data_IF_441731598214
#
_entry.id   IF_441731598214
#
_cell.length_a   1.000
_cell.length_b   1.000
_cell.length_c   1.000
_cell.angle_alpha   90.00
_cell.angle_beta   90.00
_cell.angle_gamma   90.00
#
_symmetry.space_group_name_H-M   'P 1'
#
loop_
_entity.id
_entity.type
_entity.pdbx_description
1 polymer ?
#
# COMPACT_ATOMS: atom_id res chain seq x y z
N UNK A 1 12.67 19.69 5.55
CA UNK A 1 13.16 19.55 4.44
C UNK A 1 11.28 18.79 3.55
N UNK A 2 10.89 17.76 4.16
CA UNK A 2 10.30 16.90 3.39
C UNK A 2 8.54 17.69 3.95
N UNK A 3 8.53 18.59 5.04
CA UNK A 3 7.65 19.19 5.29
C UNK A 3 7.01 20.48 4.98
N UNK A 4 8.25 21.02 4.52
CA UNK A 4 8.09 22.49 4.38
C UNK A 4 7.95 23.13 2.96
N UNK A 5 8.17 22.13 2.20
CA UNK A 5 7.80 21.91 0.15
C UNK A 5 7.50 20.94 -0.31
N UNK A 6 6.14 20.55 0.13
CA UNK A 6 6.12 19.20 -0.27
C UNK A 6 6.58 19.30 -2.26
N UNK A 7 6.04 20.06 -2.61
CA UNK A 7 5.95 20.13 -4.28
C UNK A 7 7.94 19.50 -5.17
N UNK A 8 8.69 20.68 -3.93
CA UNK A 8 10.36 20.19 -4.10
C UNK A 8 10.57 18.85 -3.89
N UNK A 9 10.23 18.12 -2.84
CA UNK A 9 10.27 16.67 -2.81
C UNK A 9 9.50 15.90 -3.77
N UNK A 10 8.57 16.27 -4.09
CA UNK A 10 7.90 15.18 -5.50
C UNK A 10 8.52 15.02 -6.36
N UNK A 11 9.24 16.63 -6.67
CA UNK A 11 10.23 16.91 -8.26
C UNK A 11 11.23 15.98 -7.77
N UNK A 12 12.12 15.87 -6.66
CA UNK A 12 12.93 15.41 -6.03
C UNK A 12 12.48 13.99 -6.63
N UNK A 13 11.86 13.62 -5.80
CA UNK A 13 11.46 12.03 -6.28
C UNK A 13 11.24 11.20 -7.83
N UNK A 14 11.12 12.05 -8.76
CA UNK A 14 11.31 12.34 -10.11
C UNK A 14 12.12 11.84 -10.58
N UNK A 15 13.14 13.02 -9.99
CA UNK A 15 14.58 13.11 -10.26
C UNK A 15 15.31 11.98 -9.76
N UNK A 16 15.48 11.03 -8.57
CA UNK A 16 15.56 10.38 -7.50
C UNK A 16 15.16 8.94 -7.63
N UNK A 17 15.06 8.41 -8.30
CA UNK A 17 14.51 7.15 -9.06
C UNK A 17 14.89 5.90 -7.92
N UNK A 18 14.50 5.10 -7.39
CA UNK A 18 15.41 3.78 -6.57
C UNK A 18 16.05 2.71 -7.86
N UNK A 19 17.37 2.76 -7.57
CA UNK A 19 18.13 2.53 -9.16
C UNK A 19 18.44 1.20 -8.18
N UNK A 20 18.19 1.01 -6.47
CA UNK A 20 18.70 0.00 -6.40
C UNK A 20 17.82 -0.99 -5.33
N UNK A 21 17.08 -2.01 -5.25
CA UNK A 21 16.11 -2.45 -4.15
C UNK A 21 17.27 -2.56 -3.02
N UNK A 22 16.57 -2.96 -2.15
CA UNK A 22 17.06 -3.36 -0.95
C UNK A 22 17.13 -4.99 -0.77
N UNK A 23 18.13 -5.69 -0.64
CA UNK A 23 18.73 -7.29 -0.92
C UNK A 23 17.56 -7.94 0.12
N UNK A 24 16.91 -8.86 -0.11
CA UNK A 24 16.68 -9.91 0.87
C UNK A 24 17.82 -10.20 1.58
N UNK A 25 16.90 -10.06 3.21
CA UNK A 25 17.99 -10.41 4.17
C UNK A 25 17.97 -12.03 4.40
N UNK A 26 18.44 -12.68 5.15
CA UNK A 26 18.62 -13.92 5.67
C UNK A 26 17.07 -14.23 6.46
N UNK A 27 16.19 -15.49 6.58
CA UNK A 27 15.40 -15.09 7.07
C UNK A 27 13.75 -14.07 6.85
N UNK A 28 14.12 -13.53 5.73
CA UNK A 28 12.61 -12.63 4.93
C UNK A 28 12.28 -13.43 4.23
N UNK A 29 10.97 -13.23 3.94
CA UNK A 29 10.13 -14.04 3.00
C UNK A 29 8.78 -13.51 2.26
N UNK A 30 8.16 -13.99 1.34
CA UNK A 30 6.99 -13.61 0.93
C UNK A 30 6.03 -14.77 0.69
N UNK A 31 4.91 -15.01 1.62
CA UNK A 31 4.13 -15.98 1.54
C UNK A 31 2.81 -15.89 1.22
N UNK A 32 2.30 -16.67 0.26
CA UNK A 32 0.68 -16.72 0.07
C UNK A 32 0.08 -17.12 1.69
N UNK A 33 -0.95 -16.68 1.55
CA UNK A 33 -2.03 -16.68 2.79
C UNK A 33 -2.91 -17.37 2.27
N UNK A 34 -3.07 -18.58 3.54
CA UNK A 34 -4.21 -19.53 2.58
C UNK A 34 -4.77 -20.45 3.98
N UNK A 35 -4.13 -20.38 5.43
CA UNK A 35 -4.69 -20.53 6.61
C UNK A 35 -5.19 -19.65 7.14
N UNK A 36 -6.14 -20.03 8.15
CA UNK A 36 -7.30 -19.26 9.03
C UNK A 36 -5.98 -18.23 9.87
N UNK A 37 -5.07 -18.53 10.25
CA UNK A 37 -4.24 -17.98 10.78
C UNK A 37 -3.14 -17.05 10.29
N UNK A 38 -2.99 -17.28 8.98
CA UNK A 38 -1.95 -16.06 8.07
C UNK A 38 -3.68 -15.17 7.94
N UNK A 39 -4.84 -15.47 7.23
CA UNK A 39 -6.01 -14.52 7.38
C UNK A 39 -5.94 -13.80 8.62
N UNK A 40 -6.01 -13.77 9.90
CA UNK A 40 -5.82 -13.20 10.77
C UNK A 40 -4.86 -12.54 11.23
N UNK A 41 -3.72 -13.00 10.80
CA UNK A 41 -2.19 -12.40 10.93
C UNK A 41 -2.32 -11.18 10.08
N UNK A 42 -2.93 -11.18 8.79
CA UNK A 42 -3.11 -10.28 7.52
C UNK A 42 -4.21 -9.21 8.06
N UNK A 43 -4.82 -9.33 8.56
CA UNK A 43 -6.19 -8.64 9.25
C UNK A 43 -5.23 -7.62 9.86
N UNK A 44 -4.85 -8.07 11.16
CA UNK A 44 -4.25 -7.79 12.31
C UNK A 44 -3.65 -6.55 11.38
N UNK A 45 -2.07 -6.81 10.80
CA UNK A 45 -1.06 -5.94 9.93
C UNK A 45 -2.26 -4.71 9.02
N UNK A 46 -3.38 -5.34 8.57
CA UNK A 46 -4.13 -4.57 7.48
C UNK A 46 -5.01 -3.10 8.77
N UNK A 47 -5.20 -4.31 10.08
CA UNK A 47 -5.67 -2.75 11.27
C UNK A 47 -4.26 -2.09 11.32
N UNK A 48 -3.92 -2.15 11.42
CA UNK A 48 -2.09 -1.47 12.30
C UNK A 48 -2.03 -0.72 11.26
N UNK A 49 -2.42 -0.99 9.84
CA UNK A 49 -1.79 -0.18 8.89
C UNK A 49 -2.61 1.49 8.25
N UNK A 50 -4.06 0.37 8.45
CA UNK A 50 -5.13 1.87 8.25
C UNK A 50 -5.28 2.78 9.41
N UNK A 51 -5.45 1.95 10.85
CA UNK A 51 -5.12 3.34 11.94
C UNK A 51 -4.13 4.27 11.80
N UNK A 52 -2.43 3.86 11.29
CA UNK A 52 -1.46 4.73 11.12
C UNK A 52 -1.74 5.68 10.04
N UNK A 53 -2.77 5.35 8.95
CA UNK A 53 -2.88 5.96 7.92
C UNK A 53 -4.15 6.89 8.31
N UNK A 54 -5.28 6.73 9.13
CA UNK A 54 -6.50 6.95 9.35
C UNK A 54 -6.74 8.59 10.17
N UNK A 55 -5.82 8.67 11.08
CA UNK A 55 -5.80 9.94 12.07
C UNK A 55 -5.48 11.38 11.28
N UNK A 56 -5.11 10.88 10.08
CA UNK A 56 -5.07 12.86 8.94
C UNK A 56 -6.05 13.06 8.43
N UNK A 57 -7.31 11.71 8.87
CA UNK A 57 -8.60 12.28 7.23
C UNK A 57 -9.82 11.52 7.95
N UNK A 58 -9.69 11.10 8.73
CA UNK A 58 -11.13 10.54 9.47
C UNK A 58 -11.04 11.03 11.15
N UNK A 59 -12.17 10.79 11.73
CA UNK A 59 -12.18 11.49 13.08
C UNK A 59 -11.69 9.72 13.82
N UNK A 60 -11.24 10.26 15.10
CA UNK A 60 -10.44 9.59 16.01
C UNK A 60 -11.84 8.23 16.30
N UNK A 61 -12.83 8.54 16.55
CA UNK A 61 -13.84 7.74 16.61
C UNK A 61 -14.15 6.62 15.54
N UNK A 62 -13.90 6.93 14.20
CA UNK A 62 -14.13 5.87 13.22
C UNK A 62 -12.63 4.99 13.26
N UNK A 63 -11.19 5.66 13.61
CA UNK A 63 -10.43 4.99 13.62
C UNK A 63 -10.41 4.18 14.94
N UNK A 64 -10.49 4.59 15.63
CA UNK A 64 -10.71 3.51 16.66
C UNK A 64 -11.83 2.41 16.47
N UNK A 65 -12.87 2.63 15.50
CA UNK A 65 -13.75 1.59 15.37
C UNK A 65 -13.21 0.13 14.65
N UNK A 66 -12.11 0.98 14.14
CA UNK A 66 -11.23 0.16 12.95
C UNK A 66 -11.01 -1.32 13.50
N UNK A 67 -11.57 -2.66 13.25
CA UNK A 67 -11.35 -4.09 13.99
C UNK A 67 -10.80 -5.23 13.05
N UNK A 68 -10.21 -6.07 13.39
CA UNK A 68 -9.78 -7.19 13.15
C UNK A 68 -10.58 -8.16 12.08
N UNK A 69 -11.88 -8.44 12.73
CA UNK A 69 -12.91 -9.43 12.31
C UNK A 69 -13.54 -8.93 11.08
N UNK A 70 -13.39 -7.54 10.94
CA UNK A 70 -14.13 -7.15 9.83
C UNK A 70 -13.16 -6.79 8.71
N UNK A 71 -12.09 -6.57 8.39
CA UNK A 71 -10.82 -6.67 8.16
C UNK A 71 -10.65 -8.10 7.29
N UNK A 72 -10.45 -8.83 8.33
CA UNK A 72 -10.48 -10.54 8.22
C UNK A 72 -11.89 -11.23 7.10
N UNK A 73 -13.41 -11.02 7.55
CA UNK A 73 -13.96 -10.81 6.94
C UNK A 73 -13.42 -10.23 4.95
N UNK A 74 -13.31 -9.08 4.93
CA UNK A 74 -12.98 -8.16 3.74
C UNK A 74 -12.18 -9.27 2.98
N UNK A 75 -10.84 -9.46 3.79
CA UNK A 75 -10.21 -10.30 2.97
C UNK A 75 -10.34 -11.49 2.34
N UNK A 76 -11.52 -12.06 2.79
CA UNK A 76 -12.15 -13.48 3.04
C UNK A 76 -13.15 -13.43 1.54
N UNK A 77 -13.60 -12.39 1.62
CA UNK A 77 -14.53 -11.61 0.71
C UNK A 77 -13.73 -11.13 -0.46
N UNK A 78 -12.50 -10.61 -1.21
CA UNK A 78 -11.68 -10.43 -2.12
C UNK A 78 -11.05 -11.58 -2.00
N UNK A 79 -10.71 -12.58 -1.29
CA UNK A 79 -10.05 -13.34 -2.22
C UNK A 79 -11.01 -14.77 -2.58
N UNK A 80 -12.80 -14.76 -2.30
CA UNK A 80 -13.60 -14.83 -3.08
C UNK A 80 -13.74 -14.39 -4.60
N UNK A 81 -13.62 -13.19 -4.86
CA UNK A 81 -13.17 -12.43 -5.74
C UNK A 81 -12.44 -12.30 -6.76
N UNK A 82 -11.46 -13.36 -6.13
CA UNK A 82 -10.04 -13.19 -6.98
C UNK A 82 -8.62 -12.55 -6.81
N UNK A 83 -8.92 -12.07 -5.09
CA UNK A 83 -7.54 -11.65 -5.18
C UNK A 83 -7.08 -12.50 -4.10
N UNK A 84 -5.23 -12.01 -4.10
CA UNK A 84 -4.48 -12.98 -3.60
C UNK A 84 -3.30 -12.02 -2.68
N UNK A 85 -3.56 -12.45 -1.11
CA UNK A 85 -2.79 -11.76 -0.16
C UNK A 85 -1.68 -12.56 -0.15
N UNK A 86 -0.55 -11.76 -0.12
CA UNK A 86 0.72 -12.47 0.40
C UNK A 86 1.48 -11.66 1.78
N UNK A 87 1.54 -11.90 2.64
CA UNK A 87 2.44 -11.77 3.83
C UNK A 87 4.15 -11.73 3.67
N UNK A 88 4.35 -10.67 4.26
CA UNK A 88 5.84 -10.37 4.40
C UNK A 88 6.44 -10.92 5.78
N UNK A 89 7.47 -11.84 6.12
CA UNK A 89 7.72 -12.11 7.39
C UNK A 89 9.19 -12.24 7.35
N UNK A 90 9.50 -11.53 8.90
CA UNK A 90 11.04 -11.90 8.83
C UNK A 90 11.03 -12.84 10.10
N UNK A 91 12.25 -13.80 9.84
CA UNK A 91 12.40 -14.92 10.95
C UNK A 91 10.71 -15.58 11.35
N UNK A 92 9.93 -15.75 10.27
CA UNK A 92 8.48 -16.08 9.83
C UNK A 92 7.60 -15.47 11.30
N UNK A 93 8.26 -14.79 11.78
CA UNK A 93 7.08 -13.39 11.94
C UNK A 93 6.30 -12.25 10.99
N UNK A 94 5.05 -12.58 10.83
CA UNK A 94 4.37 -11.48 9.90
C UNK A 94 4.69 -10.22 10.16
N UNK A 95 4.98 -9.25 8.97
CA UNK A 95 5.45 -8.05 9.75
C UNK A 95 4.93 -7.03 8.41
N UNK A 96 4.47 -7.25 7.27
CA UNK A 96 3.41 -6.72 5.83
C UNK A 96 2.82 -7.82 5.51
N UNK A 97 1.83 -6.46 4.26
CA UNK A 97 1.06 -7.41 3.53
C UNK A 97 0.78 -6.75 2.49
N UNK A 98 0.54 -7.32 1.32
CA UNK A 98 0.12 -7.02 -0.18
C UNK A 98 -1.11 -7.79 -0.76
N UNK A 99 -2.09 -6.93 -1.29
CA UNK A 99 -3.01 -7.48 -1.85
C UNK A 99 -2.77 -7.54 -3.40
N UNK A 100 -2.96 -8.31 -4.51
CA UNK A 100 -2.83 -8.54 -6.08
C UNK A 100 -4.14 -8.92 -6.74
N UNK A 101 -4.78 -8.06 -7.86
CA UNK A 101 -5.60 -8.89 -8.37
C UNK A 101 -4.48 -9.17 -10.05
N UNK A 102 -4.70 -10.05 -10.70
CA UNK A 102 -3.95 -10.50 -11.44
C UNK A 102 -5.12 -10.39 -12.46
N UNK A 103 -6.65 -10.56 -12.21
CA UNK A 103 -7.29 -10.05 -13.77
C UNK A 103 -7.76 -8.62 -14.26
N UNK A 104 -6.83 -7.72 -13.23
CA UNK A 104 -7.04 -6.46 -13.73
C UNK A 104 -5.43 -5.76 -13.38
N UNK A 105 -4.89 -6.47 -13.15
CA UNK A 105 -3.39 -5.47 -12.84
C UNK A 105 -3.19 -4.74 -11.49
N UNK A 106 -3.85 -4.92 -10.73
CA UNK A 106 -3.88 -4.37 -9.80
C UNK A 106 -3.30 -4.65 -8.04
N UNK A 107 -2.83 -3.45 -7.72
CA UNK A 107 -1.97 -3.88 -6.38
C UNK A 107 -3.09 -2.61 -5.31
N UNK A 108 -3.43 -3.62 -4.16
CA UNK A 108 -3.49 -3.31 -2.73
C UNK A 108 -3.24 -3.55 -1.64
N UNK A 109 -3.72 -2.67 -0.25
CA UNK A 109 -3.20 -3.22 0.91
C UNK A 109 -1.89 -3.24 1.34
N UNK A 110 -1.08 -2.45 0.54
CA UNK A 110 -0.01 -2.86 1.25
C UNK A 110 0.79 -1.99 2.38
N UNK A 111 0.87 -2.63 3.46
CA UNK A 111 1.25 -2.33 4.84
C UNK A 111 2.58 -2.83 4.99
N UNK A 112 3.12 -2.21 5.99
CA UNK A 112 4.46 -2.45 6.84
C UNK A 112 3.81 -2.40 8.38
N UNK A 113 3.87 -3.48 9.37
CA UNK A 113 4.06 -3.09 10.76
C UNK A 113 4.81 -1.54 10.92
N UNK A 114 5.00 -1.24 12.17
CA UNK A 114 5.31 0.17 12.39
C UNK A 114 7.02 -0.35 13.21
N UNK A 115 6.82 -1.37 13.60
CA UNK A 115 8.16 -2.16 14.48
C UNK A 115 9.22 -2.25 13.14
N UNK A 116 8.53 -2.69 11.58
CA UNK A 116 9.15 -3.25 10.78
C UNK A 116 9.36 -2.14 9.67
N UNK A 117 8.82 -0.94 9.93
CA UNK A 117 9.25 0.16 8.79
C UNK A 117 11.01 0.88 8.69
N UNK A 118 10.83 1.45 7.23
CA UNK A 118 12.07 1.87 7.91
C UNK A 118 13.57 0.84 7.01
N UNK A 119 13.20 -0.46 6.86
CA UNK A 119 14.03 -1.34 6.79
C UNK A 119 13.80 -1.59 4.82
N UNK A 120 12.69 -0.72 4.35
CA UNK A 120 13.00 -1.21 2.66
C UNK A 120 12.17 -2.50 2.46
N UNK A 121 11.00 -2.93 3.56
CA UNK A 121 10.13 -3.87 3.12
C UNK A 121 9.19 -3.62 2.61
N UNK A 122 8.31 -2.55 2.57
CA UNK A 122 7.46 -1.44 1.20
C UNK A 122 8.57 -1.65 0.21
N UNK A 123 9.56 -1.40 -0.18
CA UNK A 123 9.46 -1.63 -1.43
C UNK A 123 9.92 -3.21 -1.99
N UNK A 124 10.21 -3.96 -1.10
CA UNK A 124 10.69 -5.42 -1.56
C UNK A 124 9.50 -5.69 -1.93
N UNK A 125 7.96 -5.77 -1.16
CA UNK A 125 6.64 -6.01 -1.47
C UNK A 125 6.64 -5.66 -2.76
N UNK A 126 6.37 -4.17 -2.85
CA UNK A 126 5.57 -3.79 -3.99
C UNK A 126 6.45 -4.05 -5.13
N UNK A 127 8.03 -4.25 -5.10
CA UNK A 127 8.29 -5.00 -6.47
C UNK A 127 8.19 -6.22 -6.78
N UNK A 128 7.85 -7.12 -5.51
CA UNK A 128 7.33 -8.18 -5.78
C UNK A 128 5.79 -8.59 -6.06
N UNK A 129 4.66 -7.89 -5.80
CA UNK A 129 3.74 -7.51 -6.30
C UNK A 129 3.83 -7.18 -7.70
N UNK A 130 4.80 -6.18 -8.21
CA UNK A 130 4.77 -5.84 -9.96
C UNK A 130 5.16 -6.83 -10.78
N UNK A 131 6.22 -7.60 -10.14
CA UNK A 131 6.71 -8.74 -10.56
C UNK A 131 5.65 -9.87 -10.92
N UNK A 132 5.07 -10.52 -10.18
CA UNK A 132 3.88 -10.88 -9.90
C UNK A 132 2.67 -10.68 -11.03
N UNK A 133 2.87 -9.30 -11.48
CA UNK A 133 1.85 -8.30 -12.38
C UNK A 133 2.87 -8.66 -13.88
N UNK A 134 3.41 -8.86 -14.00
CA UNK A 134 4.46 -8.95 -15.09
C UNK A 134 3.70 -9.03 -16.72
N UNK A 135 2.88 -9.94 -16.23
CA UNK A 135 1.72 -9.81 -17.48
C UNK A 135 0.98 -8.39 -18.18
N UNK A 136 0.90 -7.81 -17.32
CA UNK A 136 -0.01 -6.45 -16.99
C UNK A 136 1.58 -5.28 -17.36
N UNK A 137 1.21 -4.90 -18.65
CA UNK A 137 2.11 -3.78 -18.70
C UNK A 137 2.70 -2.89 -18.05
N UNK A 138 1.45 -1.88 -17.52
CA UNK A 138 0.99 -0.98 -16.63
C UNK A 138 0.30 -1.57 -15.84
N UNK A 139 0.60 -2.13 -14.78
CA UNK A 139 0.02 -2.51 -13.10
C UNK A 139 -0.16 -1.35 -12.53
N UNK A 140 -1.45 -1.04 -11.82
CA UNK A 140 -2.14 -0.29 -11.57
C UNK A 140 -2.22 -0.34 -9.73
N UNK A 141 -2.11 0.65 -9.13
CA UNK A 141 -2.27 0.80 -7.82
C UNK A 141 -3.33 2.03 -7.20
N UNK A 142 -3.55 2.35 -6.18
CA UNK A 142 -4.44 3.34 -5.50
C UNK A 142 -4.01 3.90 -4.14
N UNK A 143 -4.02 5.30 -3.82
CA UNK A 143 -3.55 5.69 -2.54
C UNK A 143 -4.29 6.79 -2.86
N UNK A 144 -4.34 7.29 -1.13
CA UNK A 144 -4.98 8.69 -0.86
C UNK A 144 -3.93 9.39 -1.00
N UNK A 145 -4.28 10.73 -1.73
CA UNK A 145 -3.89 12.01 -2.09
C UNK A 145 -3.00 12.40 -0.71
N UNK A 146 -3.73 11.87 0.36
CA UNK A 146 -2.51 12.95 1.67
C UNK A 146 -1.80 11.80 2.03
N UNK A 147 -1.38 10.85 1.89
CA UNK A 147 -0.62 9.84 2.21
C UNK A 147 0.65 10.16 1.07
N UNK A 148 1.32 11.18 1.18
CA UNK A 148 2.54 11.75 0.83
C UNK A 148 3.60 10.97 0.85
N UNK A 149 3.88 9.85 1.88
CA UNK A 149 4.71 9.73 1.93
C UNK A 149 4.96 8.20 1.10
N UNK A 150 3.45 7.07 1.07
CA UNK A 150 3.37 6.65 -0.06
C UNK A 150 3.42 6.34 -1.45
N UNK A 151 3.08 8.19 -1.89
CA UNK A 151 3.01 8.35 -3.37
C UNK A 151 4.56 8.84 -3.52
N UNK A 152 5.40 9.29 -2.74
CA UNK A 152 6.48 9.31 -2.80
C UNK A 152 7.74 8.55 -3.11
N UNK A 153 7.28 7.06 -1.94
CA UNK A 153 7.80 6.01 -2.22
C UNK A 153 7.37 5.23 -3.69
N UNK A 154 6.30 5.39 -4.11
CA UNK A 154 5.52 4.62 -5.29
C UNK A 154 6.11 5.55 -6.90
N UNK A 155 6.27 6.65 -6.53
CA UNK A 155 7.11 7.35 -7.57
C UNK A 155 8.43 6.99 -7.51
N UNK A 156 9.43 7.12 -6.62
CA UNK A 156 10.58 6.79 -6.85
C UNK A 156 10.91 5.49 -7.57
N UNK A 157 9.64 4.48 -7.45
CA UNK A 157 9.64 2.65 -7.98
C UNK A 157 9.24 2.92 -9.42
N UNK A 158 9.08 4.08 -9.90
CA UNK A 158 8.72 4.43 -11.38
C UNK A 158 7.15 4.52 -11.66
N UNK A 159 6.18 4.51 -10.54
CA UNK A 159 4.75 4.73 -10.95
C UNK A 159 4.44 6.24 -10.33
N UNK A 160 3.61 6.71 -11.43
CA UNK A 160 3.04 7.68 -11.92
C UNK A 160 1.63 7.97 -11.63
N UNK A 161 1.29 9.51 -11.20
CA UNK A 161 -0.02 9.73 -11.62
C UNK A 161 -0.75 9.90 -12.63
N UNK A 162 -1.90 8.62 -12.35
CA UNK A 162 -3.00 9.23 -13.59
C UNK A 162 -3.80 9.91 -13.85
N UNK A 163 -4.17 10.87 -14.76
CA UNK A 163 -5.27 11.67 -14.57
C UNK A 163 -6.51 10.71 -14.90
N UNK A 164 -7.57 10.87 -14.00
CA UNK A 164 -8.52 9.89 -14.12
C UNK A 164 -9.70 10.18 -12.87
N UNK A 165 -10.53 9.54 -12.67
CA UNK A 165 -11.35 9.09 -11.74
C UNK A 165 -10.80 9.30 -10.39
N UNK A 166 -10.86 10.46 -9.75
CA UNK A 166 -10.50 10.59 -8.80
C UNK A 166 -11.64 9.96 -7.60
N UNK A 167 -11.80 9.15 -6.40
CA UNK A 167 -12.80 8.90 -5.64
C UNK A 167 -12.85 9.78 -4.37
N UNK A 168 -13.80 10.98 -4.57
CA UNK A 168 -13.52 12.16 -3.32
C UNK A 168 -14.23 11.71 -2.10
N UNK A 169 -13.45 11.86 -1.18
CA UNK A 169 -14.32 11.97 0.35
C UNK A 169 -14.01 12.97 1.00
N UNK A 170 -15.92 13.76 1.11
CA UNK A 170 -15.94 14.97 1.43
C UNK A 170 -16.57 14.63 3.30
N UNK A 171 -16.39 15.69 4.04
CA UNK A 171 -17.45 15.34 5.35
C UNK A 171 -18.59 15.56 4.92
N UNK A 172 -18.92 16.39 4.04
CA UNK A 172 -20.69 15.84 3.58
C UNK A 172 -21.48 14.88 3.05
N UNK A 173 -20.12 13.99 2.43
CA UNK A 173 -20.80 12.34 1.72
C UNK A 173 -20.34 11.52 2.65
N UNK A 174 -19.21 12.06 4.16
CA UNK A 174 -18.45 10.86 4.98
C UNK A 174 -18.49 11.68 5.90
N UNK A 175 -19.12 11.74 6.69
CA UNK A 175 -19.43 12.27 8.23
C UNK A 175 -18.00 11.99 8.60
N UNK A 176 -17.90 10.78 8.79
CA UNK A 176 -16.48 10.81 9.61
C UNK A 176 -14.71 11.02 8.92
N UNK A 177 -15.27 11.33 7.48
CA UNK A 177 -13.96 12.41 7.28
C UNK A 177 -13.81 13.85 7.79
N UNK A 178 -12.44 13.92 8.27
CA UNK A 178 -12.40 15.22 8.93
C UNK A 178 -11.96 16.06 8.03
N UNK A 179 -11.23 16.27 7.21
CA UNK A 179 -10.66 16.80 5.93
C UNK A 179 -10.90 16.31 4.46
N UNK A 180 -11.41 16.61 3.57
CA UNK A 180 -11.17 16.47 2.17
C UNK A 180 -10.11 15.80 1.63
N UNK A 181 -9.93 14.40 1.13
CA UNK A 181 -9.49 13.82 0.32
C UNK A 181 -9.57 12.87 -0.87
N UNK A 182 -8.91 12.24 -1.25
CA UNK A 182 -9.21 11.43 -2.69
C UNK A 182 -8.38 10.46 -2.89
N UNK A 183 -8.88 9.57 -3.10
CA UNK A 183 -7.93 8.14 -3.37
C UNK A 183 -7.31 8.11 -5.43
N UNK A 184 -6.43 7.97 -5.38
CA UNK A 184 -6.34 8.80 -6.52
C UNK A 184 -5.16 7.38 -7.01
N UNK A 185 -4.99 7.46 -8.44
CA UNK A 185 -4.74 6.09 -9.00
C UNK A 185 -2.99 6.27 -9.36
N UNK A 186 -1.94 5.14 -9.27
CA UNK A 186 -0.85 5.65 -10.08
C UNK A 186 -0.89 4.00 -10.61
N UNK A 187 0.17 4.46 -11.63
CA UNK A 187 0.33 3.49 -13.09
C UNK A 187 1.87 3.25 -13.19
N UNK A 188 2.57 2.16 -12.70
CA UNK A 188 3.60 1.35 -12.48
C UNK A 188 4.05 1.91 -14.56
N UNK A 189 5.28 2.54 -14.86
CA UNK A 189 5.43 3.13 -16.38
C UNK A 189 7.22 2.93 -16.07
N UNK A 190 7.71 1.86 -15.07
CA UNK A 190 9.41 1.33 -15.56
C UNK A 190 10.31 2.63 -14.91
N UNK A 191 11.27 2.41 -14.51
CA UNK A 191 12.20 3.31 -13.62
C UNK A 191 12.52 4.06 -15.61
N UNK A 192 12.28 5.24 -14.89
CA UNK A 192 13.54 6.19 -16.34
C UNK A 192 14.52 5.40 -16.72
N UNK A 193 14.62 4.52 -17.96
CA UNK A 193 16.16 4.20 -18.43
C UNK A 193 16.89 5.39 -18.48
N UNK A 194 17.90 5.73 -17.68
CA UNK A 194 19.26 7.20 -18.24
C UNK A 194 20.04 6.32 -19.34
#
# INVERSE_FOLDING_TARGET
TRLRRPELYEKWCETHPVTELPKWKRGENMRLVKTDEQFAAAARIFVEGRRATCAENWTPEYCASLNEEEYLLQLRQEKAAGWVCYLHTTKDVPDGIVSINHKVGHIEHLFVTEKARGRGIGMKMLDFARKKLSEHEHPVLSVLNTNTRAIALYTRMGWKLTSGTELEFTPEQYPAVVKKCALVWMRYEGSAQK
#
